data_IF_175393916948
#
_entry.id   IF_175393916948
#
_cell.length_a   1.000
_cell.length_b   1.000
_cell.length_c   1.000
_cell.angle_alpha   90.00
_cell.angle_beta   90.00
_cell.angle_gamma   90.00
#
_symmetry.space_group_name_H-M   'P 1'
#
loop_
_entity.id
_entity.type
_entity.pdbx_description
1 polymer ?
#
# COMPACT_ATOMS: atom_id res chain seq x y z
N UNK A 1 12.95 4.81 13.38
CA UNK A 1 11.64 4.70 12.36
C UNK A 1 10.53 4.48 12.95
N UNK A 2 9.62 4.95 11.52
CA UNK A 2 8.17 3.96 11.80
C UNK A 2 8.08 3.77 10.29
N UNK A 3 7.77 1.92 10.69
CA UNK A 3 7.75 1.45 8.88
C UNK A 3 6.80 0.88 9.19
N UNK A 4 5.42 0.66 7.88
CA UNK A 4 4.33 -0.29 8.55
C UNK A 4 4.84 -1.16 7.14
N UNK A 5 4.34 -2.54 7.67
CA UNK A 5 4.30 -3.60 6.96
C UNK A 5 2.76 -4.08 5.99
N UNK A 6 3.41 -4.87 4.99
CA UNK A 6 2.47 -4.99 4.24
C UNK A 6 1.24 -6.80 4.38
N UNK A 7 1.60 -7.04 5.95
CA UNK A 7 1.14 -8.44 6.26
C UNK A 7 -0.33 -8.37 6.77
N UNK A 8 -0.87 -8.88 5.46
CA UNK A 8 -2.46 -9.72 5.87
C UNK A 8 -2.88 -10.07 7.20
N UNK A 9 -3.70 -8.90 7.73
CA UNK A 9 -4.70 -9.01 8.44
C UNK A 9 -5.78 -7.59 8.58
N UNK A 10 -7.18 -8.14 7.90
CA UNK A 10 -8.10 -7.42 7.58
C UNK A 10 -8.67 -7.05 8.30
N UNK A 11 -8.67 -7.16 9.61
CA UNK A 11 -9.50 -7.24 10.84
C UNK A 11 -9.17 -5.93 11.96
N UNK A 12 -8.39 -5.36 11.66
CA UNK A 12 -7.71 -4.53 12.97
C UNK A 12 -7.36 -3.12 12.05
N UNK A 13 -7.47 -2.15 10.41
CA UNK A 13 -6.87 -1.01 10.37
C UNK A 13 -7.18 -0.30 11.32
N UNK A 14 -8.15 -0.26 12.43
CA UNK A 14 -8.43 0.92 12.94
C UNK A 14 -7.45 0.55 13.99
N UNK A 15 -7.35 -0.62 14.77
CA UNK A 15 -6.95 -0.46 16.02
C UNK A 15 -5.56 -1.03 16.07
N UNK A 16 -4.65 -0.58 15.35
CA UNK A 16 -3.09 -0.87 15.43
C UNK A 16 -2.12 0.79 14.28
N UNK A 17 -1.92 1.46 15.17
CA UNK A 17 -0.79 2.16 14.28
C UNK A 17 -0.38 1.07 13.84
N UNK A 18 0.18 1.05 12.96
CA UNK A 18 1.46 0.02 11.94
C UNK A 18 2.53 0.82 11.90
N UNK A 19 3.18 0.77 13.12
CA UNK A 19 4.18 1.61 13.25
C UNK A 19 5.15 0.43 14.09
N UNK A 20 5.84 -0.08 13.16
CA UNK A 20 7.42 -0.87 13.62
C UNK A 20 8.30 -0.16 14.03
N UNK A 21 8.77 -0.37 14.85
CA UNK A 21 10.50 0.07 14.81
C UNK A 21 11.47 -0.87 14.74
N UNK A 22 12.32 -0.29 13.11
CA UNK A 22 13.13 -0.73 13.38
C UNK A 22 14.44 0.03 14.07
N UNK A 23 15.21 -0.66 14.57
CA UNK A 23 16.87 -0.50 14.48
C UNK A 23 17.75 -0.32 13.68
N UNK A 24 18.56 0.10 13.20
CA UNK A 24 19.59 0.07 12.42
C UNK A 24 21.08 -0.17 12.97
N UNK A 25 21.79 -1.09 13.35
CA UNK A 25 22.71 -0.87 13.49
C UNK A 25 24.35 -0.56 12.76
N UNK A 26 24.11 0.40 11.68
CA UNK A 26 25.26 1.08 10.82
C UNK A 26 26.16 1.28 11.45
N UNK A 27 27.60 0.68 11.27
CA UNK A 27 28.47 1.31 12.28
C UNK A 27 28.63 1.60 13.66
N UNK A 28 29.32 1.68 14.71
CA UNK A 28 29.45 1.62 15.90
C UNK A 28 29.26 3.75 16.28
N UNK A 29 29.42 4.09 15.16
CA UNK A 29 29.49 6.24 14.99
C UNK A 29 27.99 6.04 15.30
N UNK A 30 27.22 5.42 14.89
CA UNK A 30 25.91 6.15 14.43
C UNK A 30 24.81 5.72 15.83
N UNK A 31 24.73 6.33 16.96
CA UNK A 31 24.08 6.85 17.86
C UNK A 31 22.74 7.94 17.79
N UNK A 32 21.84 8.10 17.04
CA UNK A 32 20.83 8.77 16.64
C UNK A 32 19.82 8.24 16.83
N UNK A 33 18.37 8.92 17.19
CA UNK A 33 17.40 8.26 16.77
C UNK A 33 16.79 9.50 15.82
N UNK A 34 16.41 9.00 14.84
CA UNK A 34 15.71 9.06 13.53
C UNK A 34 14.17 10.00 13.69
N UNK A 35 13.71 11.20 14.00
CA UNK A 35 12.06 11.05 13.75
C UNK A 35 11.61 12.06 12.84
N UNK A 36 12.69 12.61 12.26
CA UNK A 36 11.85 13.91 10.83
C UNK A 36 12.10 13.07 9.90
N UNK A 37 11.35 12.12 9.47
CA UNK A 37 11.10 11.47 8.33
C UNK A 37 10.27 9.91 8.70
N UNK A 38 9.04 9.93 7.34
CA UNK A 38 8.58 8.86 7.19
C UNK A 38 9.44 7.53 6.79
N UNK A 39 9.11 6.36 6.88
CA UNK A 39 10.10 5.56 6.53
C UNK A 39 8.94 4.38 6.16
N UNK A 40 9.46 3.05 5.29
CA UNK A 40 8.65 1.90 4.58
C UNK A 40 9.65 1.06 4.51
N UNK A 41 9.54 -0.05 4.31
CA UNK A 41 10.26 -1.74 5.09
C UNK A 41 11.01 -1.68 3.47
N UNK A 42 10.83 -0.85 2.16
CA UNK A 42 11.49 -0.87 1.22
C UNK A 42 12.80 0.06 1.37
N UNK A 43 12.67 0.93 2.26
CA UNK A 43 14.02 1.93 2.46
C UNK A 43 15.37 0.99 2.92
N UNK A 44 14.70 -0.24 3.91
CA UNK A 44 15.86 -0.91 4.23
C UNK A 44 16.54 -1.81 2.91
N UNK A 45 15.91 -2.12 2.20
CA UNK A 45 16.82 -2.69 1.04
C UNK A 45 17.42 -1.66 0.33
N UNK A 46 16.73 -0.41 0.34
CA UNK A 46 17.79 0.86 -0.46
C UNK A 46 18.84 1.05 0.01
N UNK A 47 18.91 1.44 1.75
CA UNK A 47 19.96 1.59 2.48
C UNK A 47 21.02 0.34 2.19
N UNK A 48 20.56 -0.71 2.28
CA UNK A 48 21.06 -2.06 2.49
C UNK A 48 22.34 -1.83 0.88
N UNK A 49 21.36 -1.63 -0.18
CA UNK A 49 22.20 -1.28 -1.08
C UNK A 49 23.26 -0.90 -1.52
N UNK A 50 22.98 0.61 -1.24
CA UNK A 50 23.79 1.79 -0.54
C UNK A 50 25.04 1.47 0.31
N UNK A 51 24.80 0.80 0.88
CA UNK A 51 25.49 0.62 2.17
C UNK A 51 26.78 -0.25 1.39
N UNK A 52 26.27 -1.28 0.64
CA UNK A 52 27.10 -1.85 -0.63
C UNK A 52 27.68 -1.57 -1.53
N UNK A 53 27.46 0.03 -1.96
CA UNK A 53 28.67 0.43 -2.77
C UNK A 53 27.39 1.15 -3.97
N UNK A 54 26.19 0.10 -3.90
CA UNK A 54 25.34 0.93 -5.48
C UNK A 54 24.78 2.20 -5.07
N UNK A 55 24.83 2.75 -5.97
CA UNK A 55 24.16 4.10 -6.13
C UNK A 55 22.32 3.69 -6.49
N UNK A 56 21.65 4.45 -5.76
CA UNK A 56 20.53 4.19 -5.55
C UNK A 56 19.48 4.85 -6.54
N UNK A 57 18.72 4.13 -7.36
CA UNK A 57 18.08 4.68 -8.73
C UNK A 57 16.47 4.31 -8.70
N UNK A 58 15.52 4.96 -9.60
CA UNK A 58 14.52 4.71 -9.53
C UNK A 58 14.29 3.28 -10.28
N UNK A 59 15.61 3.12 -11.27
CA UNK A 59 15.16 1.30 -11.56
C UNK A 59 15.67 0.34 -10.73
N UNK A 60 16.50 0.89 -9.88
CA UNK A 60 16.99 0.11 -8.44
C UNK A 60 16.35 -0.01 -7.34
N UNK A 61 15.72 1.02 -7.04
CA UNK A 61 14.80 0.64 -5.90
C UNK A 61 13.47 1.93 -5.98
N UNK A 62 12.74 1.61 -7.36
CA UNK A 62 11.61 2.87 -7.16
C UNK A 62 10.94 3.31 -6.11
N UNK A 63 10.90 2.52 -4.81
CA UNK A 63 10.12 3.15 -4.03
C UNK A 63 10.54 3.31 -2.74
N UNK A 64 11.70 3.04 -2.54
CA UNK A 64 13.03 2.80 -1.72
C UNK A 64 13.62 4.06 -1.54
N UNK A 65 13.92 4.49 -0.59
CA UNK A 65 15.05 5.53 -0.48
C UNK A 65 15.72 5.44 0.71
N UNK A 66 16.85 5.23 0.25
CA UNK A 66 18.05 5.39 1.06
C UNK A 66 18.06 5.70 2.65
N UNK A 67 18.14 5.32 3.65
CA UNK A 67 18.48 6.43 5.00
C UNK A 67 19.95 6.26 5.60
N UNK A 68 20.94 6.46 5.13
CA UNK A 68 22.23 6.86 4.71
C UNK A 68 22.19 8.38 4.11
N UNK A 69 21.72 8.85 3.64
CA UNK A 69 21.86 10.48 4.24
C UNK A 69 21.18 10.88 5.45
N UNK A 70 20.20 10.25 5.84
CA UNK A 70 19.76 10.73 7.37
C UNK A 70 21.12 10.47 8.47
N UNK A 71 21.16 9.20 8.18
CA UNK A 71 22.35 8.76 9.18
C UNK A 71 23.06 9.78 9.28
N UNK A 72 24.03 10.38 8.30
CA UNK A 72 25.14 10.99 7.93
C UNK A 72 24.95 12.46 7.96
N UNK A 73 23.41 12.63 8.37
CA UNK A 73 23.03 14.41 8.68
C UNK A 73 23.00 15.16 7.25
N UNK A 74 23.29 14.53 6.04
CA UNK A 74 22.78 15.13 4.73
C UNK A 74 21.66 16.22 4.51
N UNK A 75 20.83 15.20 4.66
CA UNK A 75 19.32 15.49 4.76
C UNK A 75 18.54 15.35 6.00
N UNK A 76 17.79 16.31 6.71
CA UNK A 76 16.73 15.95 7.57
C UNK A 76 15.57 14.77 7.25
N UNK A 77 15.32 14.92 5.92
CA UNK A 77 13.72 13.82 5.56
C UNK A 77 14.26 12.95 4.81
N UNK A 78 13.42 12.55 4.21
CA UNK A 78 13.83 11.72 2.52
C UNK A 78 12.08 11.54 2.11
N UNK A 79 11.30 11.85 2.93
CA UNK A 79 9.94 12.05 2.80
C UNK A 79 8.73 12.50 3.91
N UNK A 80 8.05 13.20 3.10
CA UNK A 80 6.89 13.86 4.08
C UNK A 80 5.67 13.24 4.38
N UNK A 81 5.42 12.09 3.46
CA UNK A 81 4.28 11.20 3.27
C UNK A 81 4.60 9.43 3.73
N UNK A 82 3.12 9.05 3.81
CA UNK A 82 3.62 6.98 3.94
C UNK A 82 2.13 6.76 3.46
N UNK A 83 2.22 6.10 1.95
CA UNK A 83 1.02 5.17 1.93
C UNK A 83 1.25 3.62 1.84
N UNK A 84 0.23 3.18 2.42
CA UNK A 84 -0.08 1.61 2.67
C UNK A 84 -1.07 0.99 3.16
N UNK A 85 -1.58 -0.08 2.49
CA UNK A 85 -2.94 -0.35 2.73
C UNK A 85 -2.80 -1.59 3.15
N UNK A 86 -3.39 -2.26 2.73
CA UNK A 86 -4.00 -3.99 2.37
C UNK A 86 -4.21 -4.77 0.91
N UNK A 87 -3.77 -5.81 -0.05
CA UNK A 87 -4.04 -5.54 -1.09
C UNK A 87 -5.61 -5.99 -1.32
N UNK A 88 -6.68 -5.82 -2.22
CA UNK A 88 -7.88 -6.05 -1.78
C UNK A 88 -8.92 -4.90 -1.07
N UNK A 89 -8.18 -3.96 -0.66
CA UNK A 89 -8.63 -3.30 0.34
C UNK A 89 -8.67 -1.59 -0.23
N UNK A 90 -9.13 -0.63 0.59
CA UNK A 90 -8.86 0.89 0.71
C UNK A 90 -7.69 0.75 0.97
N UNK A 91 -7.42 2.17 0.66
CA UNK A 91 -5.64 2.61 0.58
C UNK A 91 -5.91 3.93 1.63
N UNK A 92 -4.69 4.02 2.16
CA UNK A 92 -4.18 5.15 3.68
C UNK A 92 -3.01 5.59 3.14
N UNK A 93 -3.09 7.33 3.11
CA UNK A 93 -1.89 8.23 2.80
C UNK A 93 -1.82 8.86 4.21
N UNK A 94 -1.04 8.77 5.19
CA UNK A 94 -0.12 9.85 6.50
C UNK A 94 1.04 10.60 5.91
N UNK A 95 0.05 11.97 6.41
CA UNK A 95 1.42 12.93 6.31
C UNK A 95 1.16 13.28 7.70
N UNK A 96 2.29 14.47 7.85
CA UNK A 96 2.60 14.70 9.29
C UNK A 96 1.44 15.73 9.81
N UNK A 97 0.53 16.40 8.99
CA UNK A 97 -0.59 16.67 9.44
C UNK A 97 -1.96 15.94 9.45
N UNK A 98 -2.03 15.09 8.81
CA UNK A 98 -3.36 14.39 8.62
C UNK A 98 -2.95 13.11 8.11
N UNK A 99 -3.94 12.29 8.57
CA UNK A 99 -4.19 10.69 7.90
C UNK A 99 -5.31 10.81 7.29
N UNK A 100 -5.56 9.83 5.89
CA UNK A 100 -6.62 9.71 5.11
C UNK A 100 -6.75 8.16 5.10
N UNK A 101 -7.91 7.67 5.24
CA UNK A 101 -8.27 6.18 4.85
C UNK A 101 -9.13 6.59 3.82
N UNK A 102 -8.56 5.82 2.52
CA UNK A 102 -9.75 5.96 1.49
C UNK A 102 -10.29 4.57 1.66
N UNK A 103 -11.76 4.35 1.35
CA UNK A 103 -12.53 3.27 0.90
C UNK A 103 -12.37 2.97 -0.34
N UNK A 104 -12.61 1.50 -1.20
CA UNK A 104 -13.46 1.01 -2.38
C UNK A 104 -14.74 0.65 -2.94
N UNK A 105 -14.78 0.96 -3.86
CA UNK A 105 -15.57 0.01 -4.90
C UNK A 105 -15.53 -1.55 -5.04
N UNK A 106 -16.00 -2.20 -3.93
CA UNK A 106 -16.05 -3.85 -4.45
C UNK A 106 -16.90 -4.57 -5.57
N UNK A 107 -17.21 -3.57 -5.84
CA UNK A 107 -17.97 -4.13 -7.51
C UNK A 107 -16.52 -3.56 -8.45
N UNK A 108 -15.85 -2.95 -8.36
CA UNK A 108 -14.80 -2.53 -9.43
C UNK A 108 -13.49 -3.68 -9.37
N UNK A 109 -13.10 -4.10 -10.69
CA UNK A 109 -11.92 -5.31 -10.87
C UNK A 109 -10.91 -4.96 -10.02
N UNK A 110 -9.88 -5.86 -9.53
CA UNK A 110 -8.77 -5.50 -9.03
C UNK A 110 -7.45 -6.64 -9.80
N UNK A 111 -6.47 -6.49 -10.51
CA UNK A 111 -5.45 -7.23 -10.66
C UNK A 111 -4.42 -7.94 -9.73
N UNK A 112 -3.50 -8.60 -9.73
CA UNK A 112 -2.49 -9.09 -8.77
C UNK A 112 -1.99 -9.26 -10.35
N UNK A 113 -0.15 -8.45 -10.07
CA UNK A 113 0.82 -7.89 -11.25
C UNK A 113 1.65 -9.02 -10.14
N UNK A 114 2.06 -9.96 -10.95
CA UNK A 114 3.16 -10.81 -10.29
C UNK A 114 4.21 -11.22 -11.15
N UNK A 115 5.95 -11.60 -11.18
CA UNK A 115 6.33 -12.58 -12.14
C UNK A 115 6.07 -13.89 -11.99
N UNK A 116 5.60 -14.40 -10.53
CA UNK A 116 5.47 -15.38 -10.75
C UNK A 116 3.77 -15.59 -10.56
N UNK A 117 3.72 -16.73 -11.16
CA UNK A 117 1.92 -17.38 -10.94
C UNK A 117 1.82 -17.44 -9.73
N UNK A 118 1.04 -16.72 -9.11
CA UNK A 118 0.59 -16.88 -7.45
C UNK A 118 -0.04 -17.95 -7.21
N UNK A 119 0.87 -19.20 -6.44
CA UNK A 119 -0.06 -19.59 -5.72
C UNK A 119 -1.52 -20.09 -5.27
N UNK A 120 -1.82 -18.70 -4.67
CA UNK A 120 -3.49 -18.31 -4.44
C UNK A 120 -4.41 -18.65 -5.65
N UNK A 121 -3.81 -18.58 -6.52
CA UNK A 121 -4.63 -19.05 -7.79
C UNK A 121 -4.65 -20.56 -7.52
N UNK A 122 -4.02 -21.50 -6.91
CA UNK A 122 -4.48 -23.22 -6.78
C UNK A 122 -5.95 -23.66 -6.44
N UNK A 123 -7.26 -24.33 -7.27
CA UNK A 123 -8.03 -24.46 -6.39
C UNK A 123 -7.69 -25.31 -5.03
N UNK A 124 -6.75 -26.29 -5.04
CA UNK A 124 -6.57 -26.90 -4.01
C UNK A 124 -5.59 -25.80 -2.42
N UNK A 125 -5.28 -24.88 -3.08
CA UNK A 125 -4.80 -24.01 -1.95
C UNK A 125 -6.28 -23.15 -1.73
N UNK A 126 -7.21 -22.71 -2.12
CA UNK A 126 -8.30 -21.98 -2.02
C UNK A 126 -9.45 -22.55 -0.72
N UNK A 127 -9.39 -24.12 -1.84
CA UNK A 127 -9.98 -24.62 -0.62
C UNK A 127 -9.80 -24.70 0.69
N UNK A 128 -8.82 -24.38 0.74
CA UNK A 128 -8.29 -24.70 2.48
C UNK A 128 -8.53 -23.23 2.93
N UNK A 129 -8.82 -22.10 2.56
CA UNK A 129 -9.43 -20.86 2.93
C UNK A 129 -10.98 -20.71 2.56
N UNK A 130 -11.40 -21.48 2.15
CA UNK A 130 -13.11 -20.94 1.64
C UNK A 130 -13.94 -22.38 1.64
N UNK A 131 -15.21 -22.20 2.00
CA UNK A 131 -16.29 -23.53 2.23
C UNK A 131 -16.90 -23.97 0.38
N UNK A 132 -15.93 -23.35 -0.40
CA UNK A 132 -16.37 -23.51 -1.61
C UNK A 132 -15.91 -24.71 -2.41
N UNK A 133 -16.35 -25.94 -2.82
CA UNK A 133 -16.06 -27.12 -3.19
C UNK A 133 -15.31 -27.03 -4.73
N UNK A 134 -14.20 -27.68 -4.73
CA UNK A 134 -12.85 -27.73 -5.38
C UNK A 134 -13.32 -27.52 -6.56
N UNK A 135 -14.16 -28.51 -7.49
CA UNK A 135 -14.95 -28.28 -8.88
C UNK A 135 -15.66 -26.87 -9.15
N UNK A 136 -16.03 -26.13 -8.30
CA UNK A 136 -16.87 -24.70 -8.36
C UNK A 136 -15.55 -23.92 -8.67
N UNK A 137 -14.29 -23.89 -7.65
CA UNK A 137 -12.90 -23.56 -7.54
C UNK A 137 -12.48 -23.47 -9.27
N UNK A 138 -11.92 -24.76 -9.21
CA UNK A 138 -11.84 -24.80 -10.95
C UNK A 138 -12.52 -24.64 -12.15
N UNK A 139 -13.85 -24.05 -12.49
CA UNK A 139 -14.55 -23.50 -12.89
C UNK A 139 -14.39 -22.38 -13.16
N UNK A 140 -14.47 -21.83 -12.31
CA UNK A 140 -14.57 -20.13 -11.26
C UNK A 140 -13.10 -19.87 -11.80
N UNK A 141 -11.86 -20.35 -11.45
CA UNK A 141 -10.59 -20.06 -11.71
C UNK A 141 -10.22 -20.05 -13.53
N UNK A 142 -10.65 -21.30 -14.04
CA UNK A 142 -10.78 -21.31 -15.30
C UNK A 142 -11.09 -20.44 -16.36
N UNK A 143 -12.53 -19.62 -15.43
CA UNK A 143 -12.99 -18.25 -16.26
C UNK A 143 -11.77 -17.79 -16.23
N UNK A 144 -11.36 -16.85 -15.21
CA UNK A 144 -10.31 -15.71 -14.57
C UNK A 144 -9.30 -16.16 -15.31
N UNK A 145 -8.69 -17.51 -15.65
CA UNK A 145 -7.42 -18.10 -16.73
C UNK A 145 -7.45 -17.69 -18.11
N UNK A 146 -8.29 -17.47 -18.40
CA UNK A 146 -9.08 -16.95 -20.02
C UNK A 146 -8.68 -15.34 -19.76
N UNK A 147 -8.59 -14.52 -18.83
CA UNK A 147 -8.42 -13.35 -18.85
C UNK A 147 -7.21 -12.83 -18.78
N UNK A 148 -6.11 -13.71 -17.97
CA UNK A 148 -4.91 -13.24 -17.75
C UNK A 148 -4.08 -13.07 -18.88
N UNK A 149 -3.07 -12.08 -18.85
CA UNK A 149 -2.15 -11.07 -19.58
C UNK A 149 -1.13 -11.92 -19.46
N UNK A 150 -0.09 -11.18 -20.20
CA UNK A 150 1.09 -11.21 -20.04
C UNK A 150 2.30 -10.06 -20.48
N UNK A 151 2.70 -9.20 -19.52
CA UNK A 151 3.40 -7.93 -19.83
C UNK A 151 4.50 -7.43 -18.75
N UNK A 152 4.39 -6.12 -18.86
CA UNK A 152 5.49 -5.57 -18.03
C UNK A 152 4.49 -4.15 -17.86
N UNK A 153 3.82 -4.39 -16.37
CA UNK A 153 2.90 -3.53 -15.41
C UNK A 153 3.45 -2.64 -14.43
N UNK A 154 4.52 -3.67 -13.87
CA UNK A 154 5.33 -2.95 -12.85
C UNK A 154 6.80 -2.51 -12.97
N UNK A 155 6.94 -0.60 -12.84
CA UNK A 155 7.94 -0.39 -13.30
C UNK A 155 9.25 -0.46 -12.42
N UNK A 156 10.54 -0.42 -13.21
CA UNK A 156 11.28 -0.96 -12.83
C UNK A 156 12.15 -2.36 -13.03
N UNK A 157 10.75 -2.92 -12.99
CA UNK A 157 10.65 -4.63 -13.18
C UNK A 157 10.84 -5.43 -14.58
N UNK A 158 12.26 -5.96 -15.03
CA UNK A 158 12.93 -5.98 -16.01
C UNK A 158 12.33 -7.56 -16.80
N UNK A 159 11.68 -8.07 -15.73
CA UNK A 159 10.80 -9.60 -16.13
C UNK A 159 9.71 -9.41 -16.49
N UNK A 160 9.06 -10.26 -17.56
CA UNK A 160 7.51 -10.25 -17.88
C UNK A 160 6.75 -10.59 -16.58
N UNK A 161 5.71 -10.24 -16.35
CA UNK A 161 4.74 -10.19 -15.06
C UNK A 161 3.17 -10.50 -16.19
N UNK A 162 2.76 -11.54 -15.13
CA UNK A 162 1.53 -11.87 -15.51
C UNK A 162 0.29 -10.60 -14.54
N UNK A 163 -0.79 -9.87 -15.53
CA UNK A 163 -1.99 -9.26 -14.80
C UNK A 163 -2.93 -10.54 -15.00
N UNK A 164 -3.23 -10.69 -13.74
CA UNK A 164 -4.45 -11.88 -13.20
C UNK A 164 -5.80 -11.21 -12.43
N UNK A 165 -6.88 -10.38 -13.26
CA UNK A 165 -8.23 -10.09 -12.97
C UNK A 165 -8.14 -11.36 -11.31
N UNK A 166 -8.83 -10.68 -10.66
CA UNK A 166 -9.50 -11.43 -9.88
C UNK A 166 -10.98 -10.93 -9.68
N UNK A 167 -12.13 -11.77 -9.55
CA UNK A 167 -13.28 -11.78 -9.67
C UNK A 167 -13.50 -10.38 -7.61
N UNK A 168 -13.81 -9.75 -7.90
CA UNK A 168 -13.70 -8.36 -6.70
C UNK A 168 -14.48 -8.78 -5.52
N UNK A 169 -15.56 -10.30 -5.17
CA UNK A 169 -16.33 -10.74 -4.41
C UNK A 169 -15.02 -11.61 -3.54
N UNK A 170 -14.04 -11.87 -4.56
CA UNK A 170 -13.12 -13.29 -4.26
C UNK A 170 -12.09 -12.81 -3.41
N UNK A 171 -11.59 -11.51 -3.44
CA UNK A 171 -10.60 -11.28 -2.57
C UNK A 171 -10.80 -9.58 -2.50
N UNK A 172 -11.97 -9.01 -2.45
CA UNK A 172 -12.28 -7.58 -2.12
C UNK A 172 -12.78 -7.58 -0.32
N UNK A 173 -11.68 -7.73 0.39
CA UNK A 173 -11.51 -8.22 2.24
C UNK A 173 -13.52 -8.31 2.50
N UNK A 174 -13.25 -9.72 3.15
CA UNK A 174 -14.39 -10.05 3.87
C UNK A 174 -14.54 -9.31 5.07
N UNK A 175 -13.85 -8.08 5.28
CA UNK A 175 -14.05 -7.17 6.06
C UNK A 175 -15.62 -6.91 6.42
N UNK A 176 -16.01 -6.41 7.31
CA UNK A 176 -17.38 -5.94 7.27
C UNK A 176 -17.92 -4.55 6.73
N UNK A 177 -19.04 -5.37 5.48
CA UNK A 177 -19.89 -4.46 5.04
C UNK A 177 -20.40 -3.35 5.04
N UNK A 178 -19.97 -2.94 5.94
CA UNK A 178 -20.14 -1.49 6.85
C UNK A 178 -18.74 -0.62 6.91
N UNK A 179 -17.83 -1.39 6.51
CA UNK A 179 -16.02 -0.84 6.44
C UNK A 179 -16.16 -0.26 4.85
N UNK A 180 -15.94 -1.21 3.61
CA UNK A 180 -15.56 -1.45 2.30
C UNK A 180 -15.97 0.11 1.87
N UNK A 181 -16.91 1.06 2.14
CA UNK A 181 -17.09 2.26 0.98
C UNK A 181 -16.35 3.63 2.06
N UNK A 182 -16.38 3.36 2.79
CA UNK A 182 -16.25 4.93 3.61
C UNK A 182 -14.83 4.80 4.14
N UNK A 183 -15.04 6.51 4.04
CA UNK A 183 -13.80 7.46 3.98
C UNK A 183 -13.72 7.53 5.38
N UNK A 184 -12.11 8.12 5.98
CA UNK A 184 -11.88 8.41 7.58
C UNK A 184 -11.05 9.29 7.12
N UNK A 185 -11.28 10.56 7.82
CA UNK A 185 -9.84 11.78 7.67
C UNK A 185 -9.93 12.24 9.02
N UNK A 186 -8.50 12.57 9.49
CA UNK A 186 -8.30 12.56 11.08
C UNK A 186 -6.93 13.33 10.91
N UNK A 187 -7.75 15.12 11.76
CA UNK A 187 -6.24 15.65 12.24
C UNK A 187 -5.16 14.88 13.25
N UNK A 188 -3.99 15.08 13.12
CA UNK A 188 -3.08 14.06 13.58
C UNK A 188 -2.48 15.31 14.59
N UNK A 189 -2.53 16.48 14.59
CA UNK A 189 -2.12 17.49 15.32
C UNK A 189 -2.88 17.54 16.58
N UNK A 190 -4.40 17.76 16.37
CA UNK A 190 -5.58 18.09 17.34
C UNK A 190 -5.97 16.75 17.49
N UNK A 191 -5.92 15.86 16.78
CA UNK A 191 -6.55 13.90 17.19
C UNK A 191 -5.60 13.33 16.72
N UNK A 192 -4.99 13.13 18.22
CA UNK A 192 -3.62 12.08 17.82
C UNK A 192 -4.29 10.63 18.41
N UNK A 193 -5.16 10.37 18.58
CA UNK A 193 -5.92 9.11 18.95
C UNK A 193 -7.06 8.69 17.96
N UNK A 194 -7.17 9.50 16.56
CA UNK A 194 -8.21 9.18 15.65
C UNK A 194 -9.43 9.24 16.21
N UNK A 195 -10.13 10.14 17.37
CA UNK A 195 -11.58 10.13 17.58
C UNK A 195 -12.68 10.64 16.77
N UNK A 196 -11.86 11.29 16.02
CA UNK A 196 -12.59 13.01 15.40
C UNK A 196 -12.96 12.64 14.02
N UNK A 197 -13.83 11.74 12.94
CA UNK A 197 -13.82 11.51 12.12
C UNK A 197 -14.35 12.77 11.09
N UNK A 198 -13.37 13.32 10.54
CA UNK A 198 -13.35 14.94 9.71
C UNK A 198 -14.08 14.48 8.59
N UNK A 199 -14.23 13.30 7.70
CA UNK A 199 -14.93 12.83 6.09
C UNK A 199 -16.30 13.40 6.21
N UNK A 200 -16.52 14.14 5.20
CA UNK A 200 -17.91 14.94 4.88
C UNK A 200 -18.40 15.84 5.95
N UNK A 201 -17.35 16.28 6.61
CA UNK A 201 -17.77 17.47 7.88
C UNK A 201 -17.34 19.20 7.10
N UNK A 202 -17.97 19.94 7.39
CA UNK A 202 -17.83 20.90 6.84
C UNK A 202 -16.16 21.70 6.93
N UNK A 203 -15.50 20.79 8.29
CA UNK A 203 -14.33 21.26 8.62
C UNK A 203 -13.60 20.37 8.28
N UNK A 204 -13.77 19.40 7.43
CA UNK A 204 -12.86 18.83 7.04
C UNK A 204 -12.93 18.76 5.11
N UNK A 205 -13.53 19.41 5.03
CA UNK A 205 -13.87 19.66 3.11
C UNK A 205 -12.59 19.98 2.92
N UNK A 206 -11.91 20.97 3.16
CA UNK A 206 -10.97 21.53 2.43
C UNK A 206 -9.33 20.49 2.31
N UNK A 207 -9.73 19.98 3.52
CA UNK A 207 -8.51 19.16 4.34
C UNK A 207 -8.61 17.87 3.54
N UNK A 208 -9.49 17.41 3.32
CA UNK A 208 -9.93 16.09 1.83
C UNK A 208 -9.63 16.27 0.80
N UNK A 209 -10.10 17.25 0.39
CA UNK A 209 -9.91 17.60 -1.26
C UNK A 209 -8.40 17.52 -1.14
N UNK A 210 -7.34 18.27 -0.27
CA UNK A 210 -6.03 17.83 -0.19
C UNK A 210 -5.26 16.95 -0.22
N UNK A 211 -6.33 15.81 0.68
CA UNK A 211 -5.66 14.44 0.91
C UNK A 211 -6.29 13.80 -0.08
N UNK A 212 -7.11 13.93 -1.09
CA UNK A 212 -7.50 12.97 -2.05
C UNK A 212 -6.45 13.26 -3.16
N UNK A 213 -6.42 14.61 -3.10
CA UNK A 213 -5.74 14.86 -4.49
C UNK A 213 -3.77 14.44 -3.89
N UNK A 214 -3.59 14.82 -2.67
CA UNK A 214 -2.25 14.18 -2.59
C UNK A 214 -2.37 12.58 -2.78
N UNK A 215 -3.36 11.77 -2.50
CA UNK A 215 -3.43 10.37 -2.37
C UNK A 215 -3.19 10.29 -3.90
N UNK A 216 -3.68 10.88 -5.20
CA UNK A 216 -3.77 10.62 -6.30
C UNK A 216 -2.59 10.54 -6.91
N UNK A 217 -2.18 11.44 -6.36
CA UNK A 217 -0.37 12.17 -7.00
C UNK A 217 0.40 11.04 -6.48
N UNK A 218 0.86 10.39 -5.30
CA UNK A 218 1.41 9.54 -4.58
C UNK A 218 1.41 8.26 -5.47
N UNK A 219 -0.07 8.20 -5.61
CA UNK A 219 -0.61 6.59 -6.23
C UNK A 219 0.17 6.80 -7.96
N UNK A 220 0.14 7.58 -8.52
CA UNK A 220 0.51 7.59 -10.12
C UNK A 220 1.74 7.79 -9.60
N UNK A 221 2.59 8.27 -8.97
CA UNK A 221 4.41 8.14 -8.82
C UNK A 221 4.93 7.14 -8.31
N UNK A 222 4.25 6.27 -7.82
CA UNK A 222 4.21 4.59 -7.51
C UNK A 222 4.00 3.94 -8.63
N UNK A 223 3.12 4.22 -9.49
CA UNK A 223 3.01 3.96 -10.69
C UNK A 223 1.78 3.13 -10.45
N UNK A 224 0.97 2.94 -9.59
CA UNK A 224 -0.55 2.39 -9.71
C UNK A 224 -1.08 2.14 -10.68
N UNK A 225 -1.47 0.60 -10.82
CA UNK A 225 -2.29 1.00 -12.30
C UNK A 225 -4.06 1.73 -12.06
N UNK A 226 -4.00 1.99 -13.55
CA UNK A 226 -5.22 3.00 -13.43
C UNK A 226 -6.68 2.58 -13.57
N UNK A 227 -7.07 0.82 -13.28
CA UNK A 227 -8.12 0.18 -12.72
C UNK A 227 -8.65 0.40 -11.09
N UNK A 228 -7.04 0.93 -10.72
CA UNK A 228 -7.05 0.79 -9.11
C UNK A 228 -7.58 2.12 -8.63
N UNK A 229 -7.48 3.18 -9.76
CA UNK A 229 -7.89 4.42 -8.86
C UNK A 229 -9.52 4.89 -9.50
N UNK A 230 -10.01 3.87 -10.27
CA UNK A 230 -11.27 4.07 -10.51
C UNK A 230 -11.74 3.05 -9.68
N UNK A 231 -11.50 1.86 -9.34
CA UNK A 231 -11.41 1.27 -7.54
C UNK A 231 -11.52 1.86 -6.36
N UNK A 232 -10.87 2.82 -6.21
CA UNK A 232 -10.55 3.74 -5.24
C UNK A 232 -11.88 5.21 -5.28
N UNK A 233 -12.11 5.43 -6.56
CA UNK A 233 -12.97 6.46 -7.15
C UNK A 233 -12.43 7.96 -6.95
N UNK A 234 -10.97 7.61 -7.75
CA UNK A 234 -10.30 9.12 -7.40
C UNK A 234 -9.46 9.01 -8.97
N UNK A 235 -10.50 8.35 -9.96
CA UNK A 235 -10.54 8.60 -11.59
C UNK A 235 -10.81 9.78 -12.38
N UNK A 236 -11.79 10.69 -11.36
CA UNK A 236 -12.93 11.20 -11.68
C UNK A 236 -12.25 12.94 -10.93
N UNK A 237 -12.03 13.94 -11.55
CA UNK A 237 -11.86 15.14 -11.00
C UNK A 237 -13.13 15.96 -10.21
#
# INVERSE_FOLDING_TARGET
FRVIDDQWNVRNIFKYRMIFPILLHYFPRFRKRIDSTFSTIVDVRATILEALGKNIDENISPHGKSLIPILKDEVKTIRDHILYGSFGDGVNLTTWDATYIRGFNPKKPICVYSSTFPMLMSPSIISGFTDLEYDKLEEMLGGVMNEIESGRYIRGVNIPQWRIPLPSDYLAGKGSARELKQCYLFDRIKDPNFQNNLTGTPEGEELEKKMMKKMKEVMEEEGCPPEQLVRLMLDSE
#
